data_IF_166986435997
#
_entry.id   IF_166986435997
#
_cell.length_a   1.000
_cell.length_b   1.000
_cell.length_c   1.000
_cell.angle_alpha   90.00
_cell.angle_beta   90.00
_cell.angle_gamma   90.00
#
_symmetry.space_group_name_H-M   'P 1'
#
loop_
_entity.id
_entity.type
_entity.pdbx_description
1 polymer ?
#
# COMPACT_ATOMS: atom_id res chain seq x y z
N UNK A 1 12.57 -11.85 3.60
CA UNK A 1 11.45 -11.70 3.66
C UNK A 1 10.70 -11.86 4.97
N UNK A 2 9.94 -10.93 5.55
CA UNK A 2 9.07 -11.10 6.26
C UNK A 2 7.51 -10.65 6.39
N UNK A 3 6.48 -11.48 6.98
CA UNK A 3 5.47 -11.98 6.64
C UNK A 3 4.88 -10.27 6.88
N UNK A 4 4.13 -9.49 6.34
CA UNK A 4 3.02 -8.38 6.53
C UNK A 4 2.04 -8.17 6.11
N UNK A 5 1.33 -7.88 7.25
CA UNK A 5 -0.33 -7.85 7.40
C UNK A 5 -0.88 -5.97 6.95
N UNK A 6 -1.40 -5.69 5.97
CA UNK A 6 -1.85 -4.53 5.25
C UNK A 6 -3.17 -4.16 6.14
N UNK A 7 -3.44 -3.00 6.65
CA UNK A 7 -4.96 -2.98 7.90
C UNK A 7 -5.24 -1.64 6.89
N UNK A 8 -6.66 -1.51 6.35
CA UNK A 8 -6.85 -0.35 5.56
C UNK A 8 -8.78 -0.19 5.77
N UNK A 9 -8.47 0.95 6.09
CA UNK A 9 -10.31 1.60 6.28
C UNK A 9 -10.56 2.85 5.35
N UNK A 10 -11.13 2.49 4.50
CA UNK A 10 -11.76 3.85 3.31
C UNK A 10 -12.93 4.56 3.95
N UNK A 11 -13.43 4.55 4.49
CA UNK A 11 -14.47 5.28 5.19
C UNK A 11 -14.84 4.99 6.94
N UNK A 12 -16.20 4.70 6.93
CA UNK A 12 -17.22 3.68 7.71
C UNK A 12 -16.45 2.63 8.28
N UNK A 13 -16.34 2.05 9.85
CA UNK A 13 -15.83 1.31 10.48
C UNK A 13 -16.10 -0.68 9.81
N UNK A 14 -17.36 -0.57 9.28
CA UNK A 14 -17.35 -1.65 8.60
C UNK A 14 -16.77 -1.76 6.52
N UNK A 15 -16.26 -1.05 6.71
CA UNK A 15 -14.90 -1.01 5.59
C UNK A 15 -14.06 -1.39 6.18
N UNK A 16 -13.59 -1.34 7.51
CA UNK A 16 -12.09 -2.27 7.53
C UNK A 16 -12.01 -3.58 6.94
N UNK A 17 -10.96 -3.99 6.48
CA UNK A 17 -10.29 -5.06 5.62
C UNK A 17 -8.59 -4.82 5.95
N UNK A 18 -8.89 -6.21 5.78
CA UNK A 18 -7.22 -6.81 6.10
C UNK A 18 -6.55 -7.32 4.80
N UNK A 19 -4.97 -7.94 4.38
CA UNK A 19 -4.43 -8.31 3.30
C UNK A 19 -2.87 -8.48 4.00
N UNK A 20 -2.50 -9.79 4.05
CA UNK A 20 -1.23 -10.61 4.25
C UNK A 20 -0.50 -10.70 2.62
N UNK A 21 0.59 -10.66 3.26
CA UNK A 21 1.56 -10.71 1.82
C UNK A 21 3.03 -11.38 2.66
N UNK A 22 4.03 -12.33 2.29
CA UNK A 22 5.10 -12.62 2.31
C UNK A 22 5.93 -11.71 2.74
N UNK A 23 6.55 -10.71 2.22
CA UNK A 23 7.20 -9.54 1.99
C UNK A 23 6.81 -8.12 2.29
N UNK A 24 7.27 -7.22 2.80
CA UNK A 24 7.14 -6.08 2.60
C UNK A 24 7.12 -5.13 1.38
N UNK A 25 8.06 -5.55 0.49
CA UNK A 25 7.73 -5.22 -0.87
C UNK A 25 6.40 -5.76 -1.88
N UNK A 26 5.90 -6.98 -1.73
CA UNK A 26 4.62 -7.48 -2.19
C UNK A 26 3.63 -6.61 -1.20
N UNK A 27 3.93 -6.23 0.00
CA UNK A 27 2.78 -5.50 0.41
C UNK A 27 2.46 -3.87 -0.14
N UNK A 28 3.80 -3.22 -0.07
CA UNK A 28 3.83 -2.17 -1.29
C UNK A 28 2.98 -2.20 -2.08
N UNK A 29 3.53 -2.95 -3.02
CA UNK A 29 2.35 -3.40 -4.49
C UNK A 29 1.25 -4.01 -3.88
N UNK A 30 0.74 -3.96 -2.87
CA UNK A 30 -0.42 -4.78 -2.55
C UNK A 30 -1.39 -3.15 -2.22
N UNK A 31 -0.55 -1.87 -1.79
CA UNK A 31 -1.17 -0.67 -1.42
C UNK A 31 -1.22 -0.29 -3.02
N UNK A 32 -0.29 -0.17 -3.58
CA UNK A 32 -0.55 0.45 -5.00
C UNK A 32 -1.78 -0.34 -6.31
N UNK A 33 -1.74 -1.36 -6.17
CA UNK A 33 -2.90 -2.05 -6.33
C UNK A 33 -4.51 -1.90 -6.01
N UNK A 34 -4.29 -1.18 -4.80
CA UNK A 34 -5.67 -0.80 -4.19
C UNK A 34 -5.82 0.53 -4.87
N UNK A 35 -5.28 1.16 -4.96
CA UNK A 35 -5.17 2.56 -6.05
C UNK A 35 -5.74 2.32 -7.18
N UNK A 36 -5.00 1.24 -7.47
CA UNK A 36 -5.42 1.55 -9.53
C UNK A 36 -6.61 0.74 -9.33
N UNK A 37 -6.95 -0.68 -8.49
CA UNK A 37 -8.57 -0.56 -8.78
C UNK A 37 -9.13 0.38 -8.37
N UNK A 38 -9.12 1.31 -7.47
CA UNK A 38 -9.99 2.85 -7.41
C UNK A 38 -9.71 3.35 -9.12
N UNK A 39 -8.79 3.81 -9.25
CA UNK A 39 -8.64 4.59 -10.61
C UNK A 39 -9.16 3.73 -11.90
N UNK A 40 -9.21 1.98 -11.96
CA UNK A 40 -10.12 1.19 -12.62
C UNK A 40 -11.93 1.74 -12.34
N UNK A 41 -12.20 1.86 -11.34
CA UNK A 41 -13.41 1.92 -11.28
C UNK A 41 -13.85 3.27 -11.08
N UNK A 42 -12.85 4.30 -11.16
CA UNK A 42 -13.70 5.64 -11.48
C UNK A 42 -12.90 6.09 -12.98
N UNK A 43 -13.14 5.13 -13.84
CA UNK A 43 -12.27 5.47 -15.47
C UNK A 43 -12.04 4.44 -15.91
N UNK A 44 -13.90 3.57 -16.26
CA UNK A 44 -13.96 2.22 -16.72
C UNK A 44 -13.40 2.48 -18.49
N UNK A 45 -13.67 3.05 -19.14
CA UNK A 45 -13.27 3.70 -20.42
C UNK A 45 -11.94 3.67 -20.78
N UNK A 46 -10.87 3.51 -19.75
CA UNK A 46 -9.29 4.04 -20.14
C UNK A 46 -8.78 2.55 -19.83
N UNK A 47 -8.12 1.90 -20.61
CA UNK A 47 -7.52 0.42 -20.71
C UNK A 47 -6.10 0.76 -19.75
N UNK A 48 -5.82 2.14 -19.87
CA UNK A 48 -4.44 1.95 -19.54
C UNK A 48 -4.26 3.45 -18.62
N UNK A 49 -3.92 3.04 -17.70
CA UNK A 49 -3.75 4.24 -16.65
C UNK A 49 -2.69 4.79 -16.20
N UNK A 50 -2.33 5.64 -16.42
CA UNK A 50 -0.85 6.27 -15.79
C UNK A 50 -1.33 7.13 -14.64
N UNK A 51 -0.68 7.12 -13.57
CA UNK A 51 -0.54 8.21 -12.03
C UNK A 51 0.92 8.23 -12.21
N UNK A 52 1.50 9.80 -11.34
CA UNK A 52 1.94 10.23 -10.51
C UNK A 52 1.82 9.94 -9.12
N UNK A 53 3.04 9.78 -8.67
CA UNK A 53 3.72 8.76 -7.04
C UNK A 53 2.65 9.95 -6.43
N UNK A 54 2.59 11.68 -6.46
CA UNK A 54 1.83 12.20 -5.31
C UNK A 54 0.84 12.02 -5.61
N UNK A 55 -0.64 11.67 -6.69
CA UNK A 55 -1.72 10.87 -6.39
C UNK A 55 -1.94 9.90 -6.08
N UNK A 56 -1.24 8.79 -5.81
CA UNK A 56 -1.20 7.57 -5.12
C UNK A 56 -0.94 8.64 -3.26
N UNK A 57 0.15 9.45 -3.15
CA UNK A 57 -0.15 9.86 -1.71
C UNK A 57 -1.25 10.47 -1.35
N UNK A 58 -2.02 11.26 -2.50
CA UNK A 58 -2.82 12.00 -1.85
C UNK A 58 -4.10 11.07 -1.56
N UNK A 59 -4.02 9.83 -2.31
CA UNK A 59 -5.53 9.13 -2.28
C UNK A 59 -5.19 7.91 -0.57
N UNK A 60 -3.67 7.97 -0.66
CA UNK A 60 -3.31 7.18 0.94
C UNK A 60 -3.41 8.32 2.09
N UNK A 61 -3.36 9.24 1.94
CA UNK A 61 -3.82 10.48 3.35
C UNK A 61 -5.31 11.03 3.14
N UNK A 62 -6.07 10.21 1.88
CA UNK A 62 -7.57 10.12 1.90
C UNK A 62 -7.98 9.26 2.77
N UNK A 63 -7.36 8.32 3.06
CA UNK A 63 -7.92 7.32 3.88
C UNK A 63 -7.90 7.52 5.10
N UNK A 64 -9.45 6.54 5.53
CA UNK A 64 -9.68 6.77 7.22
C UNK A 64 -8.43 6.36 8.18
N UNK A 65 -7.68 4.94 7.82
CA UNK A 65 -6.99 3.83 8.14
C UNK A 65 -6.00 3.72 7.44
N UNK A 66 -4.82 3.46 7.50
CA UNK A 66 -3.51 2.71 6.83
C UNK A 66 -2.27 2.45 7.40
N UNK A 67 -2.61 1.25 7.74
CA UNK A 67 -1.07 0.89 8.43
C UNK A 67 -0.78 -0.79 7.93
N UNK A 68 0.37 -0.75 8.24
CA UNK A 68 0.99 -2.36 8.51
C UNK A 68 1.39 -2.86 9.93
N UNK A 69 1.73 -4.55 9.89
CA UNK A 69 2.11 -4.91 10.80
C UNK A 69 3.06 -5.90 9.93
N UNK A 70 4.37 -5.72 10.61
CA UNK A 70 5.36 -6.75 9.71
C UNK A 70 6.19 -7.24 11.00
N UNK A 71 6.24 -8.58 10.61
CA UNK A 71 6.94 -9.37 11.17
C UNK A 71 8.30 -9.49 11.48
N UNK A 72 8.73 -9.52 12.89
CA UNK A 72 9.96 -9.34 13.48
C UNK A 72 10.55 -10.80 14.48
N UNK A 73 11.46 -11.41 13.19
CA UNK A 73 11.89 -12.79 13.39
C UNK A 73 12.79 -12.62 15.09
N UNK A 74 13.19 -11.76 15.13
CA UNK A 74 13.86 -11.46 16.44
C UNK A 74 13.27 -11.31 17.59
N UNK A 75 12.13 -11.39 17.86
CA UNK A 75 11.36 -10.83 18.81
C UNK A 75 9.88 -11.77 19.05
N UNK A 76 9.72 -12.27 17.78
CA UNK A 76 8.64 -13.08 17.47
C UNK A 76 7.33 -12.17 17.16
N UNK A 77 7.58 -11.31 17.04
CA UNK A 77 6.11 -9.87 16.76
C UNK A 77 5.85 -9.46 15.84
N UNK A 78 5.08 -8.61 16.18
CA UNK A 78 4.46 -7.38 14.68
C UNK A 78 5.01 -6.19 15.24
N UNK A 79 5.90 -5.28 14.51
CA UNK A 79 5.73 -4.03 14.49
C UNK A 79 5.12 -3.35 13.70
N UNK A 80 4.04 -2.22 14.17
CA UNK A 80 3.11 -1.35 13.31
C UNK A 80 4.05 -0.44 12.93
N UNK A 81 3.12 0.19 12.26
CA UNK A 81 4.04 1.24 11.05
C UNK A 81 2.52 2.11 10.51
N UNK A 82 2.51 3.30 10.37
CA UNK A 82 1.65 4.25 9.88
C UNK A 82 1.78 4.73 8.71
N UNK A 83 0.81 5.24 8.03
CA UNK A 83 0.88 5.78 6.38
C UNK A 83 2.34 6.40 5.68
N UNK A 84 3.10 7.01 7.01
CA UNK A 84 4.10 7.63 6.55
C UNK A 84 5.27 7.24 6.09
N UNK A 85 5.55 6.12 6.68
CA UNK A 85 6.35 4.27 6.78
C UNK A 85 5.98 3.52 5.71
N UNK A 86 4.54 3.59 5.23
CA UNK A 86 4.10 2.88 3.80
C UNK A 86 4.84 3.78 2.55
N UNK A 87 4.10 5.30 2.96
CA UNK A 87 4.58 6.02 1.49
C UNK A 87 6.06 6.36 1.12
N UNK A 88 6.83 6.45 2.35
CA UNK A 88 8.44 6.29 2.15
C UNK A 88 8.72 4.37 1.46
N UNK A 89 8.49 3.67 2.17
CA UNK A 89 8.61 2.42 1.18
C UNK A 89 8.24 2.20 0.21
N UNK A 90 6.99 2.57 -0.37
CA UNK A 90 6.45 2.50 -1.66
C UNK A 90 7.47 3.65 -2.89
N UNK A 91 8.02 4.76 -1.97
CA UNK A 91 8.75 5.66 -2.81
C UNK A 91 9.72 4.63 -3.34
N UNK A 92 10.95 4.39 -2.16
CA UNK A 92 11.79 3.48 -2.63
C UNK A 92 11.44 1.91 -3.74
N UNK A 93 10.25 1.51 -3.07
CA UNK A 93 10.41 0.43 -4.32
C UNK A 93 10.17 0.72 -6.09
N UNK A 94 9.25 1.90 -6.10
CA UNK A 94 8.42 2.40 -7.02
C UNK A 94 10.17 2.93 -7.82
N UNK A 95 11.16 3.76 -7.20
CA UNK A 95 12.75 4.53 -7.90
C UNK A 95 13.35 3.19 -8.18
N UNK A 96 13.18 2.21 -7.10
CA UNK A 96 13.96 0.70 -7.81
C UNK A 96 13.44 0.35 -9.38
N UNK A 97 12.12 -0.02 -9.29
CA UNK A 97 11.52 0.18 -10.62
C UNK A 97 12.16 0.84 -11.61
N UNK A 98 12.00 1.97 -11.38
CA UNK A 98 12.44 3.17 -12.48
C UNK A 98 13.86 2.98 -12.79
N UNK A 99 14.89 2.49 -12.00
CA UNK A 99 16.40 2.76 -11.85
C UNK A 99 16.32 1.17 -12.86
N UNK A 100 15.94 0.32 -12.94
CA UNK A 100 15.82 -1.14 -13.73
C UNK A 100 15.61 -1.26 -15.13
N UNK A 101 14.77 0.15 -15.15
CA UNK A 101 14.49 0.12 -16.87
C UNK A 101 15.68 1.02 -17.82
#
# INVERSE_FOLDING_TARGET
MAHTIVLVQTGKPDTRTYSDFESVNDAMEGVCHIYEQHLKRTNPDTPSITYDISQLFDFIDQLTDLSCLVYQRNTNTYAPYAKEWIKEKIYILLRRVANKS
#
